data_IF_847049965223
#
_entry.id   IF_847049965223
#
_cell.length_a   1.000
_cell.length_b   1.000
_cell.length_c   1.000
_cell.angle_alpha   90.00
_cell.angle_beta   90.00
_cell.angle_gamma   90.00
#
_symmetry.space_group_name_H-M   'P 1'
#
loop_
_entity.id
_entity.type
_entity.pdbx_description
1 polymer ?
#
# COMPACT_ATOMS: atom_id res chain seq x y z
N UNK A 1 -16.95 -7.49 -8.87
CA UNK A 1 -16.32 -6.65 -10.03
C UNK A 1 -17.01 -6.21 -11.16
N UNK A 2 -16.36 -4.93 -11.32
CA UNK A 2 -16.84 -3.88 -12.34
C UNK A 2 -15.88 -3.87 -13.10
N UNK A 3 -16.33 -3.92 -14.51
CA UNK A 3 -15.99 -4.02 -16.02
C UNK A 3 -14.82 -2.32 -15.87
N UNK A 4 -13.65 -2.54 -16.34
CA UNK A 4 -12.65 -1.71 -16.46
C UNK A 4 -12.99 -0.52 -17.05
N UNK A 5 -14.05 -0.44 -17.88
CA UNK A 5 -14.29 0.82 -18.79
C UNK A 5 -15.67 1.35 -17.90
N UNK A 6 -15.96 1.03 -16.55
CA UNK A 6 -17.13 1.51 -16.06
C UNK A 6 -16.32 2.51 -14.83
N UNK A 7 -14.90 2.68 -14.74
CA UNK A 7 -14.04 3.26 -13.59
C UNK A 7 -14.34 4.59 -14.07
N UNK A 8 -15.18 5.74 -13.18
CA UNK A 8 -15.37 6.64 -13.26
C UNK A 8 -14.13 7.92 -13.93
N UNK A 9 -14.94 8.47 -14.66
CA UNK A 9 -13.77 9.44 -15.62
C UNK A 9 -12.39 10.06 -14.01
N UNK A 10 -13.38 10.39 -13.47
CA UNK A 10 -12.21 11.43 -12.55
C UNK A 10 -11.05 10.57 -11.68
N UNK A 11 -11.27 9.01 -11.33
CA UNK A 11 -10.50 8.64 -10.87
C UNK A 11 -9.61 7.66 -11.68
N UNK A 12 -9.96 7.70 -13.38
CA UNK A 12 -9.03 7.02 -14.27
C UNK A 12 -7.61 8.21 -14.66
N UNK A 13 -8.62 9.52 -14.62
CA UNK A 13 -7.42 10.77 -14.89
C UNK A 13 -6.61 10.91 -13.88
N UNK A 14 -7.11 10.60 -12.05
CA UNK A 14 -6.04 10.75 -11.38
C UNK A 14 -5.15 9.83 -11.73
N UNK A 15 -5.19 8.14 -11.95
CA UNK A 15 -4.38 7.14 -12.48
C UNK A 15 -3.77 7.61 -13.23
N UNK A 16 -4.02 8.39 -14.23
CA UNK A 16 -3.04 8.84 -15.23
C UNK A 16 -1.91 9.31 -15.22
N UNK A 17 -2.69 10.46 -14.22
CA UNK A 17 -1.53 11.67 -13.90
C UNK A 17 -0.51 11.18 -13.15
N UNK A 18 -1.14 10.57 -12.03
CA UNK A 18 0.03 9.91 -10.76
C UNK A 18 0.67 8.88 -11.08
N UNK A 19 0.05 7.78 -11.88
CA UNK A 19 0.74 6.53 -12.17
C UNK A 19 0.72 6.79 -13.97
N UNK A 20 1.52 7.29 -14.47
CA UNK A 20 1.66 7.27 -15.95
C UNK A 20 2.31 5.81 -16.61
N UNK A 21 1.04 5.59 -17.30
CA UNK A 21 1.57 4.13 -18.33
C UNK A 21 1.30 3.02 -17.90
N UNK A 22 -0.12 3.34 -16.41
CA UNK A 22 -0.14 2.06 -15.26
C UNK A 22 -1.16 1.29 -16.28
N UNK A 23 -1.24 0.12 -16.07
CA UNK A 23 -2.91 -0.48 -16.68
C UNK A 23 -3.80 -0.78 -15.51
N UNK A 24 -5.10 -0.37 -15.74
CA UNK A 24 -5.70 -0.92 -14.97
C UNK A 24 -6.28 -2.27 -15.01
N UNK A 25 -6.19 -3.38 -14.01
CA UNK A 25 -6.83 -4.54 -14.69
C UNK A 25 -7.91 -5.15 -13.97
N UNK A 26 -8.24 -4.70 -12.45
CA UNK A 26 -9.57 -5.01 -11.82
C UNK A 26 -10.20 -3.52 -11.33
N UNK A 27 -11.14 -3.25 -11.09
CA UNK A 27 -12.11 -2.37 -10.30
C UNK A 27 -12.85 -3.12 -9.62
N UNK A 28 -12.77 -2.66 -8.03
CA UNK A 28 -14.45 -3.51 -7.10
C UNK A 28 -14.41 -2.19 -6.37
N UNK A 29 -16.08 -2.26 -5.86
CA UNK A 29 -17.15 -1.40 -5.06
C UNK A 29 -16.90 -2.35 -3.82
N UNK A 30 -15.90 -1.35 -2.69
CA UNK A 30 -16.70 -2.76 -1.40
C UNK A 30 -18.07 -2.16 -1.09
N UNK A 31 -19.35 -3.32 -0.85
CA UNK A 31 -20.14 -3.23 -0.58
C UNK A 31 -20.54 -3.89 0.81
N UNK A 32 -19.83 -4.13 1.72
CA UNK A 32 -19.93 -4.94 3.00
C UNK A 32 -19.77 -3.70 3.75
N UNK A 33 -21.38 -3.64 4.24
CA UNK A 33 -21.75 -2.08 4.90
C UNK A 33 -21.28 -1.95 6.16
N UNK A 34 -20.78 -3.37 6.52
CA UNK A 34 -19.99 -3.37 7.87
C UNK A 34 -17.98 -2.93 7.58
N UNK A 35 -17.99 -2.99 6.98
CA UNK A 35 -16.33 -3.06 6.36
C UNK A 35 -16.20 -1.22 6.74
N UNK A 36 -15.32 -1.13 7.25
CA UNK A 36 -14.67 0.61 7.82
C UNK A 36 -14.90 1.24 6.14
N UNK A 37 -14.46 0.46 5.21
CA UNK A 37 -14.23 0.53 3.55
C UNK A 37 -15.50 1.15 2.54
N UNK A 38 -16.53 0.55 3.45
CA UNK A 38 -17.55 0.50 2.72
C UNK A 38 -17.98 1.64 1.22
N UNK A 39 -18.34 1.41 0.24
CA UNK A 39 -18.36 2.38 -0.49
C UNK A 39 -17.24 3.03 -1.37
N UNK A 40 -16.43 2.81 -0.72
CA UNK A 40 -14.67 2.87 -1.89
C UNK A 40 -14.31 2.00 -2.37
N UNK A 41 -13.93 2.67 -3.86
CA UNK A 41 -13.80 1.89 -5.00
C UNK A 41 -12.18 1.65 -4.79
N UNK A 42 -11.87 -0.01 -5.15
CA UNK A 42 -10.43 -0.20 -5.16
C UNK A 42 -10.19 -0.71 -6.85
N UNK A 43 -8.78 0.11 -7.03
CA UNK A 43 -8.46 -0.06 -8.64
C UNK A 43 -7.31 -0.68 -8.52
N UNK A 44 -7.49 -1.90 -8.91
CA UNK A 44 -5.79 -3.08 -9.05
C UNK A 44 -4.88 -1.92 -10.49
N UNK A 45 -3.81 -1.83 -10.47
CA UNK A 45 -3.14 -1.33 -11.61
C UNK A 45 -1.57 -2.33 -11.54
N UNK A 46 -1.10 -2.20 -12.88
CA UNK A 46 0.60 -2.75 -13.15
C UNK A 46 0.91 -1.40 -13.41
N UNK A 47 1.88 -0.82 -12.92
CA UNK A 47 2.66 0.34 -12.51
C UNK A 47 4.10 -0.23 -13.02
N UNK A 48 4.88 0.46 -13.91
CA UNK A 48 6.68 0.61 -13.86
C UNK A 48 6.66 1.64 -12.99
N UNK A 49 7.59 1.10 -11.69
CA UNK A 49 8.05 2.22 -10.55
C UNK A 49 9.43 2.28 -10.85
N UNK A 50 9.83 3.71 -11.49
CA UNK A 50 11.09 3.65 -11.55
C UNK A 50 12.12 3.82 -9.93
N UNK A 51 11.51 4.20 -9.32
CA UNK A 51 12.04 4.28 -8.06
C UNK A 51 12.58 2.79 -7.77
N UNK A 52 12.01 1.71 -8.10
CA UNK A 52 11.71 0.33 -7.50
C UNK A 52 12.58 -0.30 -8.91
N UNK A 53 12.48 0.40 -9.69
CA UNK A 53 13.27 -0.36 -11.44
C UNK A 53 12.40 -1.87 -11.55
N UNK A 54 11.20 -1.39 -11.45
CA UNK A 54 10.24 -2.82 -11.93
C UNK A 54 8.64 -2.51 -11.78
N UNK A 55 8.00 -3.50 -12.64
CA UNK A 55 6.61 -3.44 -12.74
C UNK A 55 6.25 -3.77 -11.36
N UNK A 56 5.07 -2.97 -10.70
CA UNK A 56 4.63 -3.18 -9.53
C UNK A 56 2.92 -2.99 -9.31
N UNK A 57 2.46 -4.23 -9.02
CA UNK A 57 0.85 -4.39 -8.64
C UNK A 57 0.87 -3.50 -7.59
N UNK A 58 -0.21 -2.39 -7.50
CA UNK A 58 -0.43 -1.28 -6.75
C UNK A 58 -2.11 -1.19 -6.33
N UNK A 59 -2.86 -1.21 -5.41
CA UNK A 59 -3.85 -0.66 -5.30
C UNK A 59 -4.33 0.69 -4.56
N UNK A 60 -5.23 1.00 -5.46
CA UNK A 60 -5.48 2.51 -5.85
C UNK A 60 -6.75 2.66 -4.96
N UNK A 61 -6.92 3.60 -3.92
CA UNK A 61 -8.41 3.20 -3.55
C UNK A 61 -8.66 4.49 -2.91
N UNK A 62 -10.09 5.02 -3.65
CA UNK A 62 -10.83 6.43 -3.66
C UNK A 62 -12.13 5.65 -2.47
N UNK A 63 -12.12 6.82 -2.01
CA UNK A 63 -13.04 7.05 -1.16
C UNK A 63 -14.53 6.94 -1.30
N UNK A 64 -15.50 7.47 -0.68
CA UNK A 64 -17.37 7.12 -1.41
C UNK A 64 -17.32 8.71 -1.96
N UNK A 65 -16.26 9.44 -1.75
CA UNK A 65 -16.42 10.74 -2.66
C UNK A 65 -16.06 11.16 -3.59
N UNK A 66 -14.97 9.88 -4.46
CA UNK A 66 -14.56 9.30 -5.45
C UNK A 66 -13.05 10.11 -5.48
N UNK A 67 -12.77 10.47 -3.93
CA UNK A 67 -11.18 11.04 -3.73
C UNK A 67 -10.03 10.10 -3.33
N UNK A 68 -9.44 10.18 -3.96
CA UNK A 68 -7.91 9.63 -3.60
C UNK A 68 -7.49 9.54 -1.92
N UNK A 69 -7.48 8.15 -1.29
CA UNK A 69 -7.34 7.48 -0.12
C UNK A 69 -6.44 7.48 0.03
N UNK A 70 -5.36 6.16 -0.56
CA UNK A 70 -4.49 5.65 -0.18
C UNK A 70 -4.00 4.82 -1.82
N UNK A 71 -2.84 4.45 -2.12
CA UNK A 71 -2.37 3.29 -2.55
C UNK A 71 -1.59 2.92 -2.01
N UNK A 72 -1.21 1.38 -2.35
CA UNK A 72 -0.39 -0.23 -1.86
C UNK A 72 0.30 -0.18 -2.27
N UNK A 73 1.11 -1.16 -1.70
CA UNK A 73 2.06 -2.40 -2.84
C UNK A 73 2.80 -3.05 -2.10
N UNK A 74 2.99 -4.19 -1.93
CA UNK A 74 3.96 -4.80 -1.37
C UNK A 74 5.05 -4.83 -2.07
N UNK A 75 6.05 -4.19 -0.96
CA UNK A 75 7.65 -4.03 -1.39
C UNK A 75 9.00 -5.34 -0.64
N UNK A 76 9.62 -5.44 -1.21
CA UNK A 76 10.94 -6.23 -0.85
C UNK A 76 11.51 -6.07 0.07
N UNK A 77 12.97 -6.70 0.73
CA UNK A 77 13.30 -6.61 1.89
C UNK A 77 14.40 -5.74 1.14
N UNK A 78 15.22 -5.86 -0.13
CA UNK A 78 15.86 -4.85 -0.27
C UNK A 78 15.36 -3.41 -1.06
N UNK A 79 14.53 -3.32 -0.75
CA UNK A 79 13.34 -1.98 -1.25
C UNK A 79 13.26 -1.28 -0.19
N UNK A 80 13.70 -1.64 1.23
CA UNK A 80 13.18 -0.83 2.15
C UNK A 80 14.26 -0.04 2.73
N UNK A 81 13.91 1.61 3.18
CA UNK A 81 14.60 2.44 3.52
C UNK A 81 15.93 1.43 4.72
N UNK A 82 17.17 2.28 4.59
CA UNK A 82 18.00 1.25 5.54
C UNK A 82 17.78 1.80 7.04
N UNK A 83 16.79 3.29 7.21
CA UNK A 83 16.30 3.73 8.25
C UNK A 83 14.68 3.06 9.27
N UNK A 84 14.08 2.19 7.99
CA UNK A 84 13.68 0.85 8.24
C UNK A 84 13.95 -0.27 8.68
N UNK A 85 15.29 -0.75 7.93
CA UNK A 85 15.38 -2.00 8.68
C UNK A 85 16.36 -1.54 10.00
N UNK A 86 17.21 -0.34 10.23
CA UNK A 86 17.71 -0.72 11.58
C UNK A 86 17.00 -0.31 12.63
N UNK A 87 15.64 0.24 12.45
CA UNK A 87 14.48 0.06 13.46
C UNK A 87 14.39 -0.63 13.90
N UNK A 88 13.91 -1.82 12.39
CA UNK A 88 13.65 -3.14 13.46
C UNK A 88 14.74 -3.88 13.85
N UNK A 89 15.95 -3.68 13.33
CA UNK A 89 16.95 -4.49 13.92
C UNK A 89 17.27 -4.04 15.75
N UNK A 90 17.20 -2.71 15.70
CA UNK A 90 17.10 -2.11 16.85
C UNK A 90 16.15 -2.63 17.69
N UNK A 91 14.81 -2.31 17.18
CA UNK A 91 13.44 -2.55 18.48
C UNK A 91 13.03 -3.57 18.56
N UNK A 92 13.28 -4.28 17.34
CA UNK A 92 12.30 -6.03 17.52
C UNK A 92 13.99 -7.43 16.76
N UNK A 93 15.13 -6.87 17.63
CA UNK A 93 16.47 -7.99 17.51
C UNK A 93 15.30 -9.20 17.85
N UNK A 94 15.96 -10.40 16.98
CA UNK A 94 15.30 -11.42 17.27
C UNK A 94 14.01 -11.92 16.55
N UNK A 95 13.36 -10.92 15.94
CA UNK A 95 12.66 -11.01 14.65
C UNK A 95 12.85 -11.17 13.16
N UNK A 96 12.58 -11.54 12.64
CA UNK A 96 12.54 -11.65 11.01
C UNK A 96 11.49 -11.17 10.05
N UNK A 97 11.65 -9.92 9.00
CA UNK A 97 10.57 -9.49 8.57
C UNK A 97 10.57 -10.60 7.61
N UNK A 98 8.88 -10.93 7.13
CA UNK A 98 7.97 -12.10 6.69
C UNK A 98 7.49 -11.21 5.36
N UNK A 99 6.96 -10.19 5.83
CA UNK A 99 6.23 -9.03 4.75
C UNK A 99 6.33 -7.87 5.30
N UNK A 100 6.01 -7.20 3.83
CA UNK A 100 6.10 -5.70 3.57
C UNK A 100 4.96 -4.83 2.87
N UNK A 101 4.54 -4.59 2.87
CA UNK A 101 3.44 -3.19 2.40
C UNK A 101 3.52 -2.19 2.57
N UNK A 102 4.12 -0.89 1.47
CA UNK A 102 4.04 0.23 1.61
C UNK A 102 2.35 0.99 1.43
N UNK A 103 1.81 2.01 2.18
CA UNK A 103 0.85 2.73 1.78
C UNK A 103 1.46 3.91 1.61
N UNK A 104 0.83 4.13 0.34
CA UNK A 104 1.23 5.73 0.45
C UNK A 104 -0.52 6.61 0.44
N UNK A 105 -0.14 7.68 1.20
CA UNK A 105 -1.50 7.99 2.03
C UNK A 105 -1.86 9.06 1.36
N UNK A 106 -3.12 9.77 0.98
CA UNK A 106 -3.31 11.06 0.67
C UNK A 106 -3.25 12.33 1.88
N UNK A 107 -3.79 11.86 3.14
CA UNK A 107 -3.98 12.67 3.95
C UNK A 107 -2.64 11.38 5.32
N UNK A 108 -1.95 12.52 6.40
CA UNK A 108 -1.39 11.63 7.13
C UNK A 108 0.06 11.67 6.68
N UNK A 109 0.89 9.86 7.71
CA UNK A 109 1.79 9.60 7.15
C UNK A 109 1.89 8.71 6.35
N UNK A 110 2.92 8.60 5.39
CA UNK A 110 2.92 7.10 4.45
C UNK A 110 3.75 6.53 5.41
N UNK A 111 3.53 5.14 5.42
CA UNK A 111 4.22 3.99 6.27
C UNK A 111 4.66 2.81 5.65
N UNK A 112 5.51 1.67 5.90
CA UNK A 112 5.43 0.74 6.10
C UNK A 112 4.23 0.15 6.79
N UNK A 113 3.61 -1.37 6.32
CA UNK A 113 3.12 -2.13 7.31
C UNK A 113 4.12 -3.74 7.41
N UNK A 114 4.74 -3.93 8.31
CA UNK A 114 5.59 -5.08 8.05
C UNK A 114 5.46 -5.89 9.02
N UNK A 115 5.36 -7.58 8.55
CA UNK A 115 4.86 -8.44 9.57
C UNK A 115 5.86 -8.82 9.99
N UNK A 116 6.57 -9.05 11.19
CA UNK A 116 7.49 -9.90 11.78
C UNK A 116 7.49 -10.94 12.31
N UNK A 117 7.91 -12.01 12.08
CA UNK A 117 7.79 -13.10 12.63
C UNK A 117 9.02 -13.10 13.64
N UNK A 118 8.56 -13.74 15.26
CA UNK A 118 9.32 -14.11 15.96
C UNK A 118 9.96 -15.66 16.34
N UNK A 119 10.77 -15.84 16.65
CA UNK A 119 11.11 -17.70 17.22
C UNK A 119 10.60 -17.54 18.91
N UNK A 120 9.72 -18.28 18.60
CA UNK A 120 8.81 -18.94 20.01
C UNK A 120 8.18 -17.73 19.81
N UNK A 121 7.95 -17.23 19.54
CA UNK A 121 6.60 -15.70 19.76
C UNK A 121 5.99 -15.33 18.73
N UNK A 122 4.39 -15.17 18.81
CA UNK A 122 3.54 -14.49 17.99
C UNK A 122 3.98 -13.68 17.24
N UNK A 123 3.71 -13.93 15.70
CA UNK A 123 3.92 -12.69 14.60
C UNK A 123 3.30 -11.41 15.09
N UNK A 124 4.14 -10.43 14.53
CA UNK A 124 3.44 -8.81 15.01
C UNK A 124 3.24 -8.25 13.79
N UNK A 125 2.40 -7.09 13.58
CA UNK A 125 2.29 -6.45 12.32
C UNK A 125 3.24 -4.77 13.29
N UNK A 126 3.83 -4.14 12.57
CA UNK A 126 4.50 -3.04 13.20
C UNK A 126 3.85 -1.84 11.66
N UNK A 127 3.88 -1.27 11.76
CA UNK A 127 3.76 0.44 11.21
C UNK A 127 4.92 1.28 11.42
N UNK A 128 5.69 1.38 10.40
CA UNK A 128 7.41 2.02 10.42
C UNK A 128 6.98 3.08 9.25
N UNK A 129 7.50 4.50 9.32
CA UNK A 129 7.47 5.57 8.69
C UNK A 129 9.01 5.29 7.54
N UNK A 130 9.17 6.07 6.93
CA UNK A 130 10.37 5.77 5.77
C UNK A 130 11.27 6.45 6.41
N UNK A 131 11.30 7.40 7.58
CA UNK A 131 12.69 7.75 8.33
C UNK A 131 12.77 6.96 9.46
N UNK A 132 11.78 5.74 9.45
CA UNK A 132 12.48 5.04 10.77
C UNK A 132 11.94 5.31 11.68
N UNK A 133 10.82 5.86 11.89
CA UNK A 133 10.04 6.31 13.24
C UNK A 133 8.62 5.01 13.67
N UNK A 134 8.94 4.29 14.43
CA UNK A 134 7.54 3.11 14.66
C UNK A 134 6.38 4.24 15.28
N UNK A 135 5.16 3.45 14.41
CA UNK A 135 3.87 4.20 14.73
C UNK A 135 3.40 3.13 15.74
N UNK A 136 2.75 3.52 16.80
CA UNK A 136 2.34 2.89 17.76
C UNK A 136 0.07 4.09 18.45
#
# INVERSE_FOLDING_TARGET
HLPTTQLPAAMKTFIDGKYAGARIVEVDVEDDKNDWDFGFTEVDIIHFDSGLNRNVSKEVLFDKGGEWYSTSWEVRRNELPAAVTNAISTEYAGYQMDDAEYFEMATGTSYYQIELEGNNSPDIDIKVTTDGTILK
#
